data_IF_234852883466
#
_entry.id   IF_234852883466
#
_cell.length_a   1.000
_cell.length_b   1.000
_cell.length_c   1.000
_cell.angle_alpha   90.00
_cell.angle_beta   90.00
_cell.angle_gamma   90.00
#
_symmetry.space_group_name_H-M   'P 1'
#
loop_
_entity.id
_entity.type
_entity.pdbx_description
1 polymer ?
#
# COMPACT_ATOMS: atom_id res chain seq x y z
N UNK A 1 11.22 -38.43 8.13
CA UNK A 1 10.98 -37.76 6.58
C UNK A 1 10.40 -36.85 6.31
N UNK A 2 10.89 -35.30 6.51
CA UNK A 2 9.91 -34.49 6.23
C UNK A 2 10.37 -34.08 4.45
N UNK A 3 9.13 -34.33 3.87
CA UNK A 3 9.44 -34.02 2.63
C UNK A 3 9.89 -32.78 2.12
N UNK A 4 11.05 -32.30 1.33
CA UNK A 4 12.07 -31.24 0.96
C UNK A 4 11.09 -30.86 -0.46
N UNK A 5 10.09 -30.52 -0.26
CA UNK A 5 8.96 -29.67 -1.31
C UNK A 5 8.30 -28.62 -0.58
N UNK A 6 7.84 -28.31 0.85
CA UNK A 6 7.27 -27.51 1.22
C UNK A 6 7.59 -26.42 2.12
N UNK A 7 8.19 -25.84 1.49
CA UNK A 7 8.66 -24.76 2.29
C UNK A 7 7.93 -23.36 2.45
N UNK A 8 6.84 -23.22 2.68
CA UNK A 8 6.19 -22.83 2.47
C UNK A 8 5.94 -21.19 3.56
N UNK A 9 6.72 -21.22 4.46
CA UNK A 9 6.91 -20.32 5.51
C UNK A 9 8.79 -19.27 5.28
N UNK A 10 8.77 -18.52 5.05
CA UNK A 10 10.11 -17.85 5.23
C UNK A 10 9.76 -17.03 7.13
N UNK A 11 10.16 -18.19 7.37
CA UNK A 11 10.59 -18.02 8.95
C UNK A 11 11.65 -16.45 9.02
N UNK A 12 11.58 -15.62 9.71
CA UNK A 12 12.71 -14.56 9.59
C UNK A 12 14.00 -15.06 10.45
N UNK A 13 14.18 -16.06 10.93
CA UNK A 13 15.52 -16.56 11.73
C UNK A 13 15.53 -17.35 10.94
N UNK A 14 15.43 -18.26 9.82
CA UNK A 14 15.87 -19.15 8.99
C UNK A 14 16.96 -18.38 7.98
N UNK A 15 16.73 -17.05 7.81
CA UNK A 15 17.47 -16.13 6.26
C UNK A 15 18.36 -15.10 6.46
N UNK A 16 19.05 -15.18 7.48
CA UNK A 16 20.55 -14.56 8.01
C UNK A 16 19.70 -12.82 7.08
N UNK A 17 18.37 -12.54 7.47
CA UNK A 17 17.71 -11.70 6.81
C UNK A 17 18.29 -10.36 7.41
N UNK A 18 18.83 -9.14 6.78
CA UNK A 18 18.95 -7.95 7.26
C UNK A 18 18.15 -6.76 6.61
N UNK A 19 16.57 -7.71 7.04
CA UNK A 19 15.57 -7.47 6.34
C UNK A 19 14.19 -7.32 7.70
N UNK A 20 13.36 -6.28 7.37
CA UNK A 20 12.40 -5.81 8.29
C UNK A 20 11.29 -6.62 7.70
N UNK A 21 10.47 -7.92 8.47
CA UNK A 21 9.55 -8.68 8.17
C UNK A 21 8.71 -8.14 9.17
N UNK A 22 7.67 -6.88 9.18
CA UNK A 22 6.94 -6.59 9.94
C UNK A 22 5.17 -7.25 9.22
N UNK A 23 5.10 -7.60 8.58
CA UNK A 23 3.77 -7.86 7.84
C UNK A 23 2.92 -8.34 9.29
N UNK A 24 1.56 -8.06 9.25
CA UNK A 24 0.35 -8.53 9.79
C UNK A 24 -0.38 -9.51 8.45
N UNK A 25 -0.72 -10.52 8.76
CA UNK A 25 -1.35 -11.69 8.29
C UNK A 25 -2.93 -11.21 8.70
N UNK A 26 -3.45 -11.88 7.67
CA UNK A 26 -4.75 -11.47 7.13
C UNK A 26 -5.42 -12.80 7.01
N UNK A 27 -6.84 -13.34 8.57
CA UNK A 27 -7.28 -14.58 8.09
C UNK A 27 -8.96 -14.17 7.75
N UNK A 28 -9.48 -14.67 6.65
CA UNK A 28 -10.25 -14.50 5.45
C UNK A 28 -10.93 -15.99 5.37
N UNK A 29 -12.00 -16.19 5.55
CA UNK A 29 -12.66 -17.27 5.49
C UNK A 29 -11.85 -18.55 5.92
N UNK A 30 -11.29 -18.88 6.55
CA UNK A 30 -9.91 -19.94 7.01
C UNK A 30 -9.17 -19.80 5.88
N UNK A 31 -8.72 -18.68 5.06
CA UNK A 31 -7.23 -18.81 4.70
C UNK A 31 -6.45 -17.71 4.73
N UNK A 32 -5.47 -17.84 5.19
CA UNK A 32 -4.17 -16.79 5.50
C UNK A 32 -3.22 -16.02 4.30
N UNK A 33 -3.59 -14.97 4.30
CA UNK A 33 -3.00 -14.15 3.58
C UNK A 33 -1.96 -13.30 3.66
N UNK A 34 -0.94 -13.15 3.37
CA UNK A 34 0.31 -12.02 3.89
C UNK A 34 1.13 -11.83 2.66
N UNK A 35 1.92 -10.87 2.69
CA UNK A 35 3.19 -10.11 1.55
C UNK A 35 4.72 -10.79 2.62
N UNK A 36 5.35 -10.91 1.49
CA UNK A 36 6.83 -11.28 1.81
C UNK A 36 7.50 -10.08 0.66
N UNK A 37 8.46 -9.18 1.13
CA UNK A 37 9.29 -8.28 0.74
C UNK A 37 10.51 -9.08 -0.15
N UNK A 38 10.77 -8.51 -1.10
CA UNK A 38 12.26 -9.39 -1.44
C UNK A 38 13.53 -9.16 -0.57
N UNK A 39 14.35 -9.96 -0.75
CA UNK A 39 15.60 -9.50 0.03
C UNK A 39 16.68 -9.55 -1.16
N UNK A 40 17.79 -8.54 -0.63
CA UNK A 40 19.11 -8.08 -1.67
C UNK A 40 19.98 -9.61 -0.86
N UNK A 41 19.61 -9.83 0.31
CA UNK A 41 20.57 -10.94 0.74
C UNK A 41 20.45 -12.37 0.52
N UNK A 42 19.05 -12.68 -0.28
CA UNK A 42 18.48 -13.58 -1.24
C UNK A 42 17.54 -13.42 -2.67
N UNK A 43 18.54 -12.93 -3.37
CA UNK A 43 18.47 -12.47 -4.71
C UNK A 43 17.38 -13.80 -5.40
N UNK A 44 17.21 -15.14 -5.00
CA UNK A 44 15.66 -15.69 -5.62
C UNK A 44 14.73 -15.59 -5.22
N UNK A 45 14.50 -14.67 -3.51
CA UNK A 45 13.35 -14.49 -2.83
C UNK A 45 12.46 -13.68 -3.41
N UNK A 46 11.55 -13.16 -4.42
CA UNK A 46 10.88 -12.72 -4.97
C UNK A 46 9.85 -12.24 -3.90
N UNK A 47 9.37 -10.75 -4.09
CA UNK A 47 8.09 -10.18 -3.45
C UNK A 47 7.13 -11.01 -3.36
N UNK A 48 5.86 -11.33 -3.11
CA UNK A 48 5.18 -12.06 -3.48
C UNK A 48 3.81 -11.97 -2.48
N UNK A 49 2.48 -12.37 -2.63
CA UNK A 49 1.39 -12.33 -1.61
C UNK A 49 1.13 -13.73 -1.98
N UNK A 50 0.80 -14.09 -0.56
CA UNK A 50 0.27 -15.58 -0.50
C UNK A 50 -0.54 -15.96 -0.02
N UNK A 51 -1.27 -17.59 0.00
CA UNK A 51 -2.47 -17.32 0.19
C UNK A 51 -1.90 -18.78 0.66
N UNK A 52 -3.15 -19.41 2.12
CA UNK A 52 -2.86 -20.80 2.47
C UNK A 52 -3.54 -20.98 3.81
N UNK A 53 -3.54 -22.38 3.78
CA UNK A 53 -4.26 -22.78 4.74
C UNK A 53 -3.95 -22.52 5.98
N UNK A 54 -4.00 -21.76 7.13
CA UNK A 54 -3.08 -21.34 8.61
C UNK A 54 -3.08 -23.00 9.52
N UNK A 55 -3.82 -23.64 9.05
CA UNK A 55 -3.87 -24.81 10.15
C UNK A 55 -2.75 -25.89 9.54
N UNK A 56 -2.33 -26.16 8.29
CA UNK A 56 -1.42 -27.10 7.86
C UNK A 56 -0.45 -26.48 7.31
N UNK A 57 -0.27 -25.06 6.72
CA UNK A 57 0.82 -24.22 5.97
C UNK A 57 0.33 -24.87 3.84
N UNK A 58 -0.66 -25.00 3.85
CA UNK A 58 -0.92 -26.04 2.41
C UNK A 58 -0.73 -24.40 1.79
N UNK A 59 -0.22 -24.36 0.30
CA UNK A 59 -0.12 -23.10 -0.32
C UNK A 59 -1.54 -23.64 -1.50
N UNK A 60 -2.01 -22.84 -1.09
CA UNK A 60 -3.28 -22.47 -2.16
C UNK A 60 -2.87 -21.92 -3.41
N UNK A 61 -2.42 -20.25 -3.50
CA UNK A 61 -1.53 -19.72 -4.34
C UNK A 61 -0.68 -18.84 -4.15
N UNK A 62 0.48 -18.65 -4.81
CA UNK A 62 1.63 -17.31 -4.35
C UNK A 62 1.21 -16.04 -5.81
N UNK A 63 1.62 -15.34 -5.37
CA UNK A 63 1.51 -14.22 -6.55
C UNK A 63 2.80 -13.30 -6.62
N UNK A 64 3.98 -13.74 -7.36
CA UNK A 64 5.00 -13.11 -7.58
C UNK A 64 4.73 -11.76 -8.50
N UNK A 65 5.21 -10.91 -7.35
CA UNK A 65 5.63 -9.18 -7.76
C UNK A 65 6.84 -8.79 -7.78
N UNK A 66 6.52 -8.04 -9.14
CA UNK A 66 7.75 -7.68 -9.92
C UNK A 66 8.75 -6.82 -9.23
N UNK A 67 7.74 -5.75 -8.41
CA UNK A 67 8.56 -4.69 -7.61
C UNK A 67 8.31 -5.53 -6.34
N UNK A 68 9.29 -4.55 -5.18
CA UNK A 68 9.33 -4.72 -3.81
C UNK A 68 8.27 -4.89 -3.49
N UNK A 69 6.96 -5.34 -2.44
CA UNK A 69 6.35 -5.05 -1.46
C UNK A 69 6.92 -4.43 -0.24
N UNK A 70 6.22 -3.41 0.66
CA UNK A 70 6.48 -2.83 1.56
C UNK A 70 5.97 -3.60 2.47
N UNK A 71 7.08 -4.13 3.67
CA UNK A 71 6.82 -5.03 4.81
C UNK A 71 5.86 -5.19 5.77
N UNK A 72 4.66 -3.89 5.77
CA UNK A 72 3.57 -3.80 6.88
C UNK A 72 2.52 -4.57 6.45
N UNK A 73 2.62 -5.14 5.24
CA UNK A 73 0.96 -5.96 5.01
C UNK A 73 0.48 -5.35 4.05
N UNK A 74 -1.26 -5.93 4.19
CA UNK A 74 -1.85 -6.44 3.02
C UNK A 74 -3.61 -5.69 3.39
N UNK A 75 -4.25 -5.29 2.56
CA UNK A 75 -5.83 -4.97 2.71
C UNK A 75 -6.51 -6.01 1.86
N UNK A 76 -7.60 -6.54 2.46
CA UNK A 76 -8.46 -7.04 2.00
C UNK A 76 -10.41 -6.42 1.50
N UNK A 77 -10.72 -6.85 0.41
CA UNK A 77 -11.80 -6.54 0.03
C UNK A 77 -12.64 -7.43 0.04
N UNK A 78 -13.80 -7.51 0.68
CA UNK A 78 -14.76 -8.56 0.43
C UNK A 78 -15.14 -8.96 -0.91
N UNK A 79 -15.13 -8.14 -2.08
CA UNK A 79 -15.76 -7.87 -3.22
C UNK A 79 -17.44 -7.63 -3.32
N UNK A 80 -18.38 -7.90 -4.34
CA UNK A 80 -19.52 -7.56 -4.32
C UNK A 80 -20.34 -8.52 -5.32
N UNK A 81 -21.57 -7.87 -5.42
CA UNK A 81 -22.32 -8.92 -6.99
C UNK A 81 -21.27 -8.77 -8.18
N UNK A 82 -20.80 -7.94 -8.47
CA UNK A 82 -20.13 -7.43 -9.98
C UNK A 82 -18.52 -8.08 -9.97
N UNK A 83 -17.88 -7.49 -8.86
CA UNK A 83 -16.64 -7.80 -8.61
C UNK A 83 -15.83 -8.82 -7.70
N UNK A 84 -15.40 -9.38 -8.27
CA UNK A 84 -14.46 -10.79 -7.12
C UNK A 84 -13.74 -10.04 -5.98
N UNK A 85 -13.30 -10.95 -4.74
CA UNK A 85 -12.83 -10.33 -3.59
C UNK A 85 -11.21 -10.22 -4.27
N UNK A 86 -10.49 -9.20 -3.17
CA UNK A 86 -9.66 -8.88 -3.89
C UNK A 86 -8.22 -8.01 -2.36
N UNK A 87 -7.19 -8.79 -3.03
CA UNK A 87 -5.93 -8.45 -1.94
C UNK A 87 -5.54 -6.93 -2.69
N UNK A 88 -5.32 -6.19 -1.56
CA UNK A 88 -4.73 -4.57 -2.46
C UNK A 88 -3.66 -4.27 -1.77
N UNK A 89 -2.44 -4.07 -2.42
CA UNK A 89 -0.91 -3.83 -2.08
C UNK A 89 -0.36 -2.61 -2.19
N UNK A 90 0.74 -2.28 -1.75
CA UNK A 90 1.46 -1.17 -1.95
C UNK A 90 3.05 -1.73 -2.77
N UNK A 91 3.31 -1.23 -3.88
CA UNK A 91 5.15 -1.38 -3.59
C UNK A 91 6.17 -0.47 -3.82
N UNK A 92 6.80 -0.63 -3.61
CA UNK A 92 8.11 0.38 -3.77
C UNK A 92 7.53 1.60 -5.68
N UNK A 93 8.50 2.80 -5.07
CA UNK A 93 8.18 3.31 -6.05
C UNK A 93 6.19 4.12 -6.17
N UNK A 94 5.84 3.47 -5.43
CA UNK A 94 3.95 4.38 -5.72
C UNK A 94 3.32 3.23 -5.99
N UNK A 95 3.39 2.15 -7.30
CA UNK A 95 2.30 1.37 -7.57
C UNK A 95 1.52 0.41 -6.45
N UNK A 96 0.10 0.89 -6.68
CA UNK A 96 -0.49 0.21 -6.04
C UNK A 96 -1.49 -0.98 -6.85
N UNK A 97 -1.22 -2.46 -6.62
CA UNK A 97 -1.87 -3.14 -7.29
C UNK A 97 -3.05 -4.11 -6.41
N UNK A 98 -3.90 -5.05 -7.11
CA UNK A 98 -4.81 -5.41 -6.84
C UNK A 98 -4.69 -7.41 -7.45
N UNK A 99 -5.03 -8.11 -6.41
CA UNK A 99 -4.76 -9.89 -6.96
C UNK A 99 -6.18 -9.78 -6.44
N UNK A 100 -6.79 -10.49 -7.43
CA UNK A 100 -8.18 -11.54 -7.31
C UNK A 100 -7.61 -12.46 -6.39
N UNK A 101 -8.70 -12.77 -5.08
CA UNK A 101 -8.16 -13.98 -3.90
C UNK A 101 -8.94 -15.25 -4.70
N UNK A 102 -9.46 -15.34 -5.12
CA UNK A 102 -10.06 -16.72 -6.06
C UNK A 102 -9.15 -17.52 -7.10
N UNK A 103 -8.40 -16.46 -7.82
CA UNK A 103 -7.25 -16.99 -8.74
C UNK A 103 -5.82 -16.89 -8.30
N UNK A 104 -5.65 -15.65 -7.60
CA UNK A 104 -4.05 -15.35 -7.45
C UNK A 104 -3.23 -14.69 -8.22
N UNK A 105 -4.27 -13.98 -9.29
CA UNK A 105 -3.78 -13.21 -10.30
C UNK A 105 -4.27 -11.77 -10.16
N UNK A 106 -3.56 -10.78 -10.90
CA UNK A 106 -4.01 -9.46 -10.88
C UNK A 106 -5.64 -9.38 -11.35
N UNK A 107 -6.10 -8.30 -10.68
CA UNK A 107 -7.37 -8.19 -10.83
C UNK A 107 -7.99 -7.60 -11.94
N UNK A 108 -8.59 -8.16 -13.06
CA UNK A 108 -9.19 -7.45 -13.60
C UNK A 108 -10.25 -6.37 -13.85
N UNK A 109 -9.93 -5.53 -14.47
CA UNK A 109 -10.78 -4.03 -14.45
C UNK A 109 -10.08 -3.07 -13.51
N UNK A 110 -8.68 -3.36 -12.44
CA UNK A 110 -7.72 -2.36 -11.13
C UNK A 110 -6.97 -1.81 -12.13
N UNK A 111 -7.30 -0.61 -12.18
CA UNK A 111 -6.56 0.78 -13.46
C UNK A 111 -5.64 -0.29 -14.76
N UNK A 112 -4.33 0.08 -14.85
CA UNK A 112 -3.72 -0.52 -15.96
C UNK A 112 -2.97 -1.97 -15.54
N UNK A 113 -3.65 -3.23 -16.16
CA UNK A 113 -3.11 -4.35 -15.80
C UNK A 113 -2.99 -4.50 -14.40
N UNK A 114 -3.93 -4.32 -13.72
CA UNK A 114 -4.40 -4.69 -12.10
C UNK A 114 -3.48 -3.71 -11.55
N UNK A 115 -3.12 -2.57 -11.82
CA UNK A 115 -2.09 -1.52 -11.01
C UNK A 115 -2.42 -0.37 -11.22
N UNK A 116 -1.87 0.33 -10.22
CA UNK A 116 -2.25 2.05 -10.85
C UNK A 116 -1.16 2.57 -9.98
N UNK A 117 -0.60 4.03 -10.44
CA UNK A 117 0.49 4.99 -9.95
C UNK A 117 -0.29 5.81 -9.05
N UNK A 118 -0.18 5.58 -7.84
CA UNK A 118 0.06 6.37 -6.55
C UNK A 118 0.90 7.47 -6.76
N UNK A 119 2.06 7.54 -7.37
CA UNK A 119 3.00 8.24 -7.40
C UNK A 119 2.33 9.35 -8.16
N UNK A 120 1.71 9.32 -9.43
CA UNK A 120 1.39 10.38 -10.41
C UNK A 120 -0.22 11.21 -8.70
N UNK A 121 -0.31 12.62 -9.27
CA UNK A 121 -0.82 13.68 -8.92
C UNK A 121 -0.09 14.01 -7.32
N UNK A 122 0.40 13.65 -6.88
CA UNK A 122 1.37 14.08 -5.39
C UNK A 122 2.84 14.17 -5.62
N UNK A 123 3.61 13.42 -6.44
CA UNK A 123 5.14 13.49 -6.47
C UNK A 123 5.29 13.89 -7.92
N UNK A 124 4.87 13.53 -8.95
CA UNK A 124 5.01 13.72 -10.56
C UNK A 124 5.29 15.21 -10.68
N UNK A 125 4.40 16.09 -10.39
CA UNK A 125 4.06 17.26 -10.87
C UNK A 125 5.01 17.86 -9.93
N UNK A 126 5.80 17.92 -9.07
CA UNK A 126 6.49 18.38 -7.87
C UNK A 126 7.62 18.61 -8.19
N UNK A 127 8.49 17.06 -8.47
CA UNK A 127 9.64 16.58 -8.62
C UNK A 127 10.01 15.68 -9.73
N UNK A 128 9.46 15.28 -10.45
CA UNK A 128 9.07 14.29 -11.55
C UNK A 128 9.42 12.77 -10.92
N UNK A 129 10.32 12.12 -12.17
CA UNK A 129 10.81 10.68 -11.34
C UNK A 129 11.76 11.00 -10.95
N UNK A 130 12.47 12.33 -10.48
CA UNK A 130 14.12 11.95 -9.25
C UNK A 130 13.71 11.49 -8.03
N UNK A 131 12.31 11.25 -7.52
CA UNK A 131 12.20 11.06 -6.40
C UNK A 131 11.52 9.62 -5.61
N UNK A 132 10.88 9.02 -7.40
CA UNK A 132 10.19 7.81 -7.34
C UNK A 132 11.00 6.70 -6.40
N UNK A 133 11.70 6.70 -6.27
CA UNK A 133 12.69 5.29 -5.77
C UNK A 133 12.13 5.40 -4.25
N UNK A 134 12.29 7.01 -3.48
CA UNK A 134 11.96 7.14 -2.33
C UNK A 134 10.86 7.19 -2.08
N UNK A 135 9.81 7.47 -2.87
CA UNK A 135 8.13 7.35 -2.46
C UNK A 135 7.75 6.12 -2.19
N UNK A 136 7.12 6.09 -0.86
CA UNK A 136 6.76 4.71 -0.57
C UNK A 136 5.10 4.87 -0.12
N UNK A 137 4.41 3.47 0.34
CA UNK A 137 3.16 3.49 1.31
C UNK A 137 3.51 2.25 1.87
N UNK A 138 3.64 2.84 2.67
CA UNK A 138 4.56 1.45 3.93
C UNK A 138 3.36 0.94 4.75
N UNK A 139 2.51 1.51 4.67
CA UNK A 139 1.30 0.93 5.84
C UNK A 139 0.40 -0.19 4.25
N UNK A 140 -0.54 -0.66 4.83
CA UNK A 140 -1.69 -1.44 4.28
C UNK A 140 -2.67 -0.49 3.95
N UNK A 141 -3.27 -0.66 2.69
CA UNK A 141 -4.27 0.69 2.84
C UNK A 141 -5.60 0.37 3.39
N UNK A 142 -6.18 1.63 3.97
CA UNK A 142 -7.22 1.32 4.64
C UNK A 142 -8.62 1.13 3.79
N UNK A 143 -9.60 0.12 4.31
CA UNK A 143 -10.49 -0.34 3.23
C UNK A 143 -12.02 0.53 3.78
N UNK A 144 -12.82 0.87 3.39
CA UNK A 144 -14.26 1.37 3.77
C UNK A 144 -15.04 1.57 2.81
N UNK A 145 -16.26 0.42 2.89
CA UNK A 145 -17.13 -0.24 1.84
C UNK A 145 -16.59 -0.27 0.38
N UNK A 146 -16.64 0.54 -0.49
CA UNK A 146 -16.15 0.67 -1.65
C UNK A 146 -14.94 1.54 -2.58
N UNK A 147 -14.22 1.80 -0.88
CA UNK A 147 -13.13 2.35 -1.02
C UNK A 147 -11.64 1.64 -0.34
N UNK A 148 -10.72 2.41 -1.38
CA UNK A 148 -9.50 2.24 -0.09
C UNK A 148 -8.59 3.56 -0.01
N UNK A 149 -8.36 3.38 1.18
CA UNK A 149 -7.80 4.49 1.31
C UNK A 149 -6.23 4.94 1.62
N UNK A 150 -5.35 6.13 1.10
CA UNK A 150 -3.75 5.57 1.48
C UNK A 150 -3.07 7.01 1.58
N UNK A 151 -2.36 7.28 2.80
CA UNK A 151 -1.31 8.07 2.97
C UNK A 151 -0.19 7.62 2.26
N UNK A 152 0.97 8.19 1.94
CA UNK A 152 2.43 7.82 1.40
C UNK A 152 3.39 8.36 2.55
N UNK A 153 4.46 7.81 2.34
CA UNK A 153 6.19 8.26 2.73
C UNK A 153 6.73 8.88 1.14
N UNK A 154 6.76 10.44 1.61
CA UNK A 154 7.54 10.83 0.19
C UNK A 154 9.13 10.67 0.07
N UNK A 155 9.29 10.18 1.01
CA UNK A 155 10.98 10.61 1.47
C UNK A 155 11.54 11.51 2.59
N UNK A 156 12.65 11.57 3.27
CA UNK A 156 13.27 12.62 3.94
C UNK A 156 14.07 13.80 3.51
N UNK A 157 14.29 13.72 2.09
CA UNK A 157 15.13 14.76 1.48
C UNK A 157 14.95 16.11 1.29
N UNK A 158 13.66 16.55 2.02
CA UNK A 158 13.40 18.15 2.45
C UNK A 158 12.99 18.48 0.86
N UNK A 159 12.56 19.40 1.04
CA UNK A 159 11.63 20.26 0.20
C UNK A 159 12.52 21.02 -1.37
N UNK A 160 12.20 20.81 -2.68
CA UNK A 160 11.21 20.11 -2.99
C UNK A 160 10.81 19.11 -2.36
N UNK A 161 10.01 18.74 -2.23
CA UNK A 161 9.28 16.85 -2.22
C UNK A 161 7.90 16.24 -2.20
N UNK A 162 7.59 15.33 -2.43
CA UNK A 162 6.44 14.91 -2.48
C UNK A 162 5.18 15.49 -1.41
N UNK A 163 4.22 15.34 -1.78
CA UNK A 163 3.19 16.08 -0.85
C UNK A 163 2.51 14.75 -0.49
N UNK A 164 2.01 15.03 1.24
CA UNK A 164 1.28 14.09 2.25
C UNK A 164 -0.06 13.53 1.96
N UNK A 165 -0.32 14.41 1.14
CA UNK A 165 -2.03 14.41 1.17
C UNK A 165 -2.59 12.90 1.15
N UNK A 166 -3.93 12.65 1.59
CA UNK A 166 -4.48 11.49 1.60
C UNK A 166 -5.15 11.33 0.92
N UNK A 167 -5.48 10.14 -0.35
CA UNK A 167 -6.53 9.69 -0.95
C UNK A 167 -7.50 8.66 -0.90
N UNK A 168 -8.37 8.69 -1.64
CA UNK A 168 -9.17 7.54 -2.05
C UNK A 168 -9.71 7.16 -3.54
N UNK A 169 -9.54 6.12 -3.39
CA UNK A 169 -9.85 5.12 -4.73
C UNK A 169 -10.99 4.57 -4.45
N UNK A 170 -11.26 3.96 -5.41
CA UNK A 170 -12.51 3.16 -5.95
C UNK A 170 -11.68 1.79 -6.13
N UNK A 171 -12.30 0.92 -5.29
CA UNK A 171 -11.69 -0.82 -5.13
C UNK A 171 -11.67 -1.35 -6.30
N UNK A 172 -12.70 -1.11 -6.91
CA UNK A 172 -12.92 -1.96 -8.07
C UNK A 172 -12.26 -1.32 -9.62
N UNK A 173 -11.94 -0.12 -9.60
CA UNK A 173 -11.18 0.17 -10.50
C UNK A 173 -9.60 0.70 -10.64
N UNK A 174 -9.62 1.30 -9.21
CA UNK A 174 -8.32 2.14 -9.14
C UNK A 174 -8.42 3.41 -9.38
N UNK A 175 -9.68 4.00 -9.67
CA UNK A 175 -10.07 5.41 -10.17
C UNK A 175 -10.05 6.44 -8.51
N UNK A 176 -9.46 7.37 -8.84
CA UNK A 176 -9.29 8.20 -7.67
C UNK A 176 -9.98 9.14 -7.00
N UNK A 177 -10.82 9.03 -6.15
CA UNK A 177 -12.10 9.63 -6.17
C UNK A 177 -12.49 10.75 -4.98
N UNK A 178 -11.54 11.03 -4.16
CA UNK A 178 -11.02 11.90 -3.52
C UNK A 178 -9.74 12.22 -2.91
N UNK A 179 -9.66 13.67 -2.36
CA UNK A 179 -7.76 13.79 -2.41
C UNK A 179 -8.08 14.83 -0.86
N UNK A 180 -7.47 14.87 0.41
CA UNK A 180 -7.24 15.80 0.96
C UNK A 180 -6.16 16.20 1.04
N UNK A 181 -5.60 17.11 0.87
CA UNK A 181 -4.41 17.84 0.90
C UNK A 181 -4.04 18.12 2.16
N UNK A 182 -2.82 17.54 2.89
CA UNK A 182 -2.52 17.60 4.52
C UNK A 182 -2.03 18.96 5.04
N UNK A 183 -1.67 19.77 3.71
CA UNK A 183 -0.90 21.22 3.63
C UNK A 183 -2.10 22.02 2.76
N UNK A 184 -2.90 22.23 3.26
CA UNK A 184 -4.25 23.46 2.24
C UNK A 184 -3.26 24.27 1.48
N UNK A 185 -4.36 24.11 0.41
CA UNK A 185 -4.28 24.87 -0.64
C UNK A 185 -4.98 26.35 -0.52
N UNK A 186 -4.51 27.82 -1.44
CA UNK A 186 -5.29 28.47 -1.39
C UNK A 186 -6.11 28.77 -1.14
N UNK A 187 -6.99 28.97 -0.29
CA UNK A 187 -8.70 28.96 -0.65
C UNK A 187 -9.69 27.40 0.15
N UNK A 188 -8.38 27.00 1.01
CA UNK A 188 -9.14 25.61 2.02
C UNK A 188 -9.15 26.25 2.89
N UNK A 189 -9.57 25.47 3.91
CA UNK A 189 -9.64 25.87 5.59
C UNK A 189 -8.08 25.84 6.12
N UNK A 190 -7.95 26.46 6.61
CA UNK A 190 -6.75 26.50 7.08
C UNK A 190 -5.60 26.78 6.47
N UNK A 191 -5.98 27.37 5.06
CA UNK A 191 -4.76 28.11 4.11
C UNK A 191 -4.32 29.35 4.64
N UNK A 192 -5.09 29.93 5.25
CA UNK A 192 -4.18 31.49 6.08
C UNK A 192 -3.03 31.19 6.72
N UNK A 193 -2.80 29.51 7.73
CA UNK A 193 -1.79 29.60 8.22
C UNK A 193 -0.06 29.30 7.54
N UNK A 194 -0.60 29.30 6.24
CA UNK A 194 0.58 29.11 4.97
C UNK A 194 0.61 30.28 4.41
N UNK A 195 1.48 31.08 4.84
CA UNK A 195 1.68 32.66 4.03
C UNK A 195 2.42 32.55 2.79
N UNK A 196 1.75 33.24 1.92
CA UNK A 196 2.09 33.28 0.08
C UNK A 196 2.23 32.09 -0.77
N UNK A 197 3.47 31.52 -1.14
CA UNK A 197 3.63 30.19 -1.50
C UNK A 197 4.12 29.02 -0.82
N UNK A 198 4.44 29.38 0.80
CA UNK A 198 4.93 28.26 1.36
C UNK A 198 4.11 27.02 1.05
N UNK A 199 3.20 26.90 0.81
CA UNK A 199 2.23 25.52 1.03
C UNK A 199 3.12 24.73 -0.34
N UNK A 200 3.89 25.45 -1.41
CA UNK A 200 4.39 24.60 -2.85
C UNK A 200 5.53 24.27 -2.25
N UNK A 201 6.10 24.88 -1.79
CA UNK A 201 7.82 24.39 -1.50
C UNK A 201 7.95 23.76 -0.07
N UNK A 202 6.44 23.26 0.80
CA UNK A 202 6.84 22.20 2.18
C UNK A 202 6.60 21.11 1.69
N UNK A 203 7.36 19.89 2.11
CA UNK A 203 6.73 18.62 1.65
C UNK A 203 6.02 17.88 3.21
N UNK A 204 6.15 15.90 3.09
CA UNK A 204 5.94 15.68 4.51
C UNK A 204 4.59 16.09 4.64
N UNK A 205 4.16 16.51 5.78
CA UNK A 205 2.97 16.57 6.70
C UNK A 205 2.10 14.81 6.55
N UNK A 206 2.57 13.96 5.73
CA UNK A 206 2.11 12.77 5.37
C UNK A 206 1.84 11.59 6.65
N UNK A 207 0.40 10.67 5.88
CA UNK A 207 0.50 9.57 6.40
C UNK A 207 1.32 8.20 6.64
N UNK A 208 2.26 8.13 7.00
CA UNK A 208 2.94 6.85 7.22
C UNK A 208 2.79 5.67 8.10
N UNK A 209 1.36 6.10 8.96
CA UNK A 209 0.85 4.90 10.11
C UNK A 209 -0.41 4.71 9.40
N UNK A 210 -0.73 3.32 10.14
CA UNK A 210 -1.95 2.75 9.70
C UNK A 210 -3.23 3.90 9.99
N UNK A 211 -3.80 3.87 9.47
CA UNK A 211 -5.39 4.57 9.42
C UNK A 211 -6.73 3.79 10.23
N UNK A 212 -7.55 4.47 10.73
CA UNK A 212 -9.14 3.65 11.42
C UNK A 212 -9.65 4.28 10.93
N UNK A 213 -10.99 3.58 10.81
CA UNK A 213 -12.42 4.28 10.37
C UNK A 213 -13.38 3.91 10.75
N UNK A 214 -14.38 5.11 11.28
CA UNK A 214 -15.55 4.99 11.88
C UNK A 214 -16.62 4.49 10.56
N UNK A 215 -16.87 3.18 10.74
CA UNK A 215 -17.58 3.02 9.63
C UNK A 215 -19.51 3.57 9.27
N UNK A 216 -19.75 3.64 10.69
CA UNK A 216 -21.07 4.40 10.96
C UNK A 216 -21.21 5.76 10.63
N UNK A 217 -20.25 6.91 10.71
CA UNK A 217 -20.03 7.87 10.46
C UNK A 217 -19.21 8.17 9.26
N UNK A 218 -18.95 7.47 8.78
CA UNK A 218 -17.65 7.48 7.71
C UNK A 218 -16.73 9.05 8.10
N UNK A 219 -16.24 8.34 9.12
CA UNK A 219 -15.04 9.25 9.44
C UNK A 219 -13.53 8.40 9.54
N UNK A 220 -12.36 9.74 9.04
CA UNK A 220 -10.95 8.47 8.73
C UNK A 220 -10.23 9.34 9.72
N UNK A 221 -9.90 8.53 10.54
CA UNK A 221 -8.61 8.86 11.63
C UNK A 221 -7.46 8.61 11.04
N UNK A 222 -6.55 9.64 10.88
CA UNK A 222 -5.09 9.47 9.73
C UNK A 222 -4.47 10.71 10.98
N UNK A 223 -3.14 10.14 11.52
CA UNK A 223 -2.04 10.62 11.96
C UNK A 223 -1.54 10.46 10.92
N UNK A 224 -0.86 11.95 11.24
CA UNK A 224 0.24 13.28 9.98
C UNK A 224 1.70 12.81 11.02
N UNK A 225 2.70 12.70 10.21
CA UNK A 225 4.16 13.72 10.67
C UNK A 225 3.99 14.90 10.23
N UNK A 226 5.25 15.89 10.48
CA UNK A 226 5.36 16.86 10.75
C UNK A 226 5.67 17.41 9.34
N UNK A 227 5.54 19.04 8.67
CA UNK A 227 5.85 19.23 7.95
C UNK A 227 6.99 19.52 7.33
N UNK A 228 7.77 19.19 6.38
CA UNK A 228 8.81 19.92 6.42
C UNK A 228 9.56 21.07 5.60
#
# INVERSE_FOLDING_TARGET
RRDAGQDVGVHQGDQGLDYRFEVTPLIVGGIMYFSTPSSPASPNLKASITALRPETGELIWKYDSPLNIHGRGIAYWPGDAETAPRIIFATDGGLIMAVDVTTGRLAPGFGWGGQIDAYVGVASEVVGESRRSSFTIPNPVTIHKNLFITGSRPGEDGPPGPRGDIRAFDVRTGRKVWEFHTIPHPGEPGSDQWPGTSWRDVTGANVWSTMSVDDERGIVYASTGAAN
#
